data_IF_402013645042
#
_entry.id   IF_402013645042
#
_cell.length_a   1.000
_cell.length_b   1.000
_cell.length_c   1.000
_cell.angle_alpha   90.00
_cell.angle_beta   90.00
_cell.angle_gamma   90.00
#
_symmetry.space_group_name_H-M   'P 1'
#
loop_
_entity.id
_entity.type
_entity.pdbx_description
1 polymer ?
#
# COMPACT_ATOMS: atom_id res chain seq x y z
N UNK A 1 47.18 19.43 2.63
CA UNK A 1 45.92 19.74 0.96
C UNK A 1 46.00 18.42 0.78
N UNK A 2 44.78 18.00 0.19
CA UNK A 2 44.18 16.80 -0.55
C UNK A 2 43.08 15.95 0.53
N UNK A 3 41.82 16.46 0.54
CA UNK A 3 40.93 15.49 0.32
C UNK A 3 40.54 14.39 -0.54
N UNK A 4 39.81 13.10 0.55
CA UNK A 4 39.38 12.52 -0.80
C UNK A 4 38.59 11.24 -0.18
N UNK A 5 37.07 11.92 -0.18
CA UNK A 5 35.93 10.89 -0.13
C UNK A 5 35.33 11.76 -1.20
N UNK A 6 34.42 10.93 -2.12
CA UNK A 6 33.97 9.68 -2.43
C UNK A 6 33.96 9.00 -3.75
N UNK A 7 33.89 7.31 -4.09
CA UNK A 7 33.42 6.91 -4.92
C UNK A 7 32.93 6.07 -4.77
N UNK A 8 31.32 6.48 -5.32
CA UNK A 8 30.50 5.29 -5.70
C UNK A 8 30.39 6.37 -6.96
N UNK A 9 30.49 5.27 -8.22
CA UNK A 9 28.85 4.98 -8.84
C UNK A 9 29.41 3.67 -9.71
N UNK A 10 28.49 2.43 -8.84
CA UNK A 10 28.44 0.94 -9.25
C UNK A 10 27.00 1.24 -10.50
N UNK A 11 27.49 1.54 -11.32
CA UNK A 11 26.85 1.25 -12.29
C UNK A 11 26.56 -0.18 -12.25
N UNK A 12 24.97 -0.51 -12.74
CA UNK A 12 25.18 -1.85 -12.57
C UNK A 12 23.87 -2.00 -14.04
N UNK A 13 24.25 -2.55 -15.00
CA UNK A 13 22.95 -2.91 -15.39
C UNK A 13 22.40 -3.93 -15.49
N UNK A 14 21.61 -3.74 -14.41
CA UNK A 14 20.27 -4.45 -13.84
C UNK A 14 18.60 -3.59 -14.45
N UNK A 15 18.94 -2.62 -15.60
CA UNK A 15 18.09 -2.01 -15.20
C UNK A 15 16.26 -1.95 -16.89
N UNK A 16 16.60 -3.62 -16.77
CA UNK A 16 15.91 -3.90 -18.21
C UNK A 16 15.24 -4.90 -17.74
N UNK A 17 15.04 -5.11 -16.17
CA UNK A 17 14.03 -5.86 -15.24
C UNK A 17 12.90 -5.29 -15.05
N UNK A 18 11.83 -5.03 -15.79
CA UNK A 18 10.42 -3.79 -15.67
C UNK A 18 10.52 -3.52 -14.25
N UNK A 19 11.11 -2.68 -13.53
CA UNK A 19 11.10 -1.94 -12.13
C UNK A 19 9.89 -1.67 -12.02
N UNK A 20 8.94 -2.29 -10.60
CA UNK A 20 7.75 -1.34 -10.45
C UNK A 20 7.76 -0.20 -10.34
N UNK A 21 7.12 0.77 -10.87
CA UNK A 21 7.26 1.81 -10.97
C UNK A 21 6.63 2.90 -9.24
N UNK A 22 5.86 1.67 -8.47
CA UNK A 22 6.09 2.07 -6.70
C UNK A 22 6.24 0.94 -6.15
N UNK A 23 7.33 1.13 -5.67
CA UNK A 23 8.39 0.18 -4.70
C UNK A 23 7.09 -0.35 -3.73
N UNK A 24 7.40 -1.57 -3.35
CA UNK A 24 6.37 -2.28 -2.39
C UNK A 24 6.08 -1.48 -0.71
N UNK A 25 7.13 -1.04 -0.15
CA UNK A 25 6.32 -0.58 0.67
C UNK A 25 5.88 0.75 0.62
N UNK A 26 6.01 1.64 -0.54
CA UNK A 26 5.23 2.38 -0.90
C UNK A 26 3.76 2.15 -1.11
N UNK A 27 3.94 1.06 -1.69
CA UNK A 27 2.14 0.77 -1.73
C UNK A 27 1.58 0.18 0.09
N UNK A 28 2.62 -0.09 0.41
CA UNK A 28 2.00 -0.79 1.35
C UNK A 28 1.19 0.58 2.42
N UNK A 29 2.27 1.77 2.42
CA UNK A 29 2.29 2.80 3.49
C UNK A 29 0.99 3.21 2.85
N UNK A 30 0.91 3.64 1.59
CA UNK A 30 0.14 4.35 0.84
C UNK A 30 -2.29 3.21 1.63
N UNK A 31 -1.80 2.07 1.16
CA UNK A 31 -2.58 1.49 1.72
C UNK A 31 -3.33 1.80 2.67
N UNK A 32 -2.29 1.93 4.00
CA UNK A 32 -2.49 1.83 5.02
C UNK A 32 -3.15 3.08 5.30
N UNK A 33 -2.21 4.07 4.93
CA UNK A 33 -3.21 5.80 5.25
C UNK A 33 -4.22 6.02 4.56
N UNK A 34 -4.94 5.30 3.28
CA UNK A 34 -5.95 5.45 2.35
C UNK A 34 -6.92 4.67 3.20
N UNK A 35 -6.73 3.64 4.01
CA UNK A 35 -7.49 2.80 4.69
C UNK A 35 -7.81 3.18 5.87
N UNK A 36 -7.14 4.48 6.35
CA UNK A 36 -7.80 4.53 7.48
C UNK A 36 -8.06 5.81 7.58
N UNK A 37 -7.99 6.70 6.61
CA UNK A 37 -8.66 7.76 6.17
C UNK A 37 -9.85 7.97 6.12
N UNK A 38 -10.21 6.94 5.02
CA UNK A 38 -11.28 6.53 4.37
C UNK A 38 -12.40 5.89 5.79
N UNK A 39 -11.76 4.48 6.59
CA UNK A 39 -12.54 4.33 7.61
C UNK A 39 -12.84 5.02 8.40
N UNK A 40 -12.44 6.47 9.06
CA UNK A 40 -12.59 7.87 9.66
C UNK A 40 -13.77 7.90 8.93
N UNK A 41 -13.57 8.86 7.56
CA UNK A 41 -14.19 9.37 6.67
C UNK A 41 -15.69 8.64 6.70
N UNK A 42 -15.62 7.47 6.87
CA UNK A 42 -17.23 6.53 6.49
C UNK A 42 -17.60 6.38 8.20
N UNK A 43 -17.45 6.46 8.85
CA UNK A 43 -17.23 6.45 10.12
C UNK A 43 -18.37 8.15 10.94
N UNK A 44 -17.28 9.11 10.11
CA UNK A 44 -18.04 10.54 10.24
C UNK A 44 -19.69 10.88 9.19
N UNK A 45 -18.94 10.42 8.01
CA UNK A 45 -20.72 10.14 6.93
C UNK A 45 -21.97 8.95 7.26
N UNK A 46 -21.36 8.31 7.95
CA UNK A 46 -22.43 7.29 8.67
C UNK A 46 -23.86 7.73 9.42
N UNK A 47 -25.21 7.12 9.36
CA UNK A 47 -26.32 7.59 9.89
C UNK A 47 -25.95 7.85 11.55
N UNK A 48 -26.39 8.91 11.88
CA UNK A 48 -26.15 9.24 13.35
C UNK A 48 -27.23 8.60 14.03
N UNK A 49 -28.17 8.09 13.32
CA UNK A 49 -29.03 7.29 14.22
C UNK A 49 -28.63 5.98 14.38
N UNK A 50 -27.80 5.45 13.80
CA UNK A 50 -27.03 4.01 14.23
C UNK A 50 -26.16 4.61 15.28
N UNK A 51 -25.97 3.34 16.49
CA UNK A 51 -25.50 2.94 17.07
C UNK A 51 -24.24 3.43 16.99
N UNK A 52 -22.94 3.55 17.58
CA UNK A 52 -21.56 3.92 17.71
C UNK A 52 -20.86 2.68 17.51
N UNK A 53 -20.88 1.92 17.94
CA UNK A 53 -20.46 0.18 17.27
C UNK A 53 -20.72 -0.05 16.11
N UNK A 54 -21.69 0.20 15.76
CA UNK A 54 -21.84 -0.23 14.17
C UNK A 54 -21.25 0.77 13.22
N UNK A 55 -21.65 1.90 13.41
CA UNK A 55 -20.16 3.05 12.63
C UNK A 55 -18.93 2.43 12.65
N UNK A 56 -18.78 2.05 13.69
CA UNK A 56 -16.97 1.63 13.23
C UNK A 56 -16.71 0.33 13.06
N UNK A 57 -17.94 -0.71 13.13
CA UNK A 57 -17.82 -1.76 12.33
C UNK A 57 -17.82 -1.57 11.02
N UNK A 58 -18.76 -0.80 10.43
CA UNK A 58 -18.71 -0.03 8.84
C UNK A 58 -17.69 0.40 8.77
N UNK A 59 -16.99 1.61 9.24
CA UNK A 59 -15.30 2.07 9.15
C UNK A 59 -14.43 0.38 8.80
N UNK A 60 -14.48 -0.40 10.39
CA UNK A 60 -13.52 -1.52 10.03
C UNK A 60 -14.04 -2.78 8.64
N UNK A 61 -15.28 -2.92 8.25
CA UNK A 61 -15.61 -3.42 7.31
C UNK A 61 -15.12 -2.40 5.85
N UNK A 62 -14.99 -1.18 5.77
CA UNK A 62 -14.51 -0.39 4.73
C UNK A 62 -12.73 -1.06 4.57
N UNK A 63 -12.39 -0.23 5.58
CA UNK A 63 -11.21 -0.24 5.73
C UNK A 63 -10.37 -1.90 4.94
N UNK A 64 -11.15 -2.78 6.06
CA UNK A 64 -10.63 -4.52 5.53
C UNK A 64 -10.96 -4.65 4.39
N UNK A 65 -12.12 -4.28 4.05
CA UNK A 65 -12.23 -4.44 2.42
C UNK A 65 -11.27 -4.06 1.35
N UNK A 66 -10.33 -2.91 1.53
CA UNK A 66 -9.14 -2.09 0.86
C UNK A 66 -7.96 -3.08 0.54
N UNK A 67 -7.87 -3.34 2.14
CA UNK A 67 -6.52 -4.31 2.30
C UNK A 67 -7.29 -5.67 1.75
N UNK A 68 -8.38 -6.44 1.64
CA UNK A 68 -8.58 -7.55 0.82
C UNK A 68 -8.03 -7.37 -0.59
N UNK A 69 -8.89 -6.19 -0.94
CA UNK A 69 -8.67 -5.97 -2.58
C UNK A 69 -7.08 -6.38 -2.97
N UNK A 70 -6.34 -5.28 -2.10
CA UNK A 70 -4.69 -4.97 -2.12
C UNK A 70 -4.18 -6.47 -2.26
N UNK A 71 -4.34 -7.16 -1.07
CA UNK A 71 -3.91 -8.20 -1.54
C UNK A 71 -4.44 -9.71 -1.89
N UNK A 72 -5.77 -9.20 -2.60
CA UNK A 72 -5.82 -10.18 -3.91
C UNK A 72 -5.15 -9.63 -5.15
N UNK A 73 -5.06 -8.24 -5.54
CA UNK A 73 -3.80 -8.09 -5.92
C UNK A 73 -2.34 -8.50 -6.32
N UNK A 74 -1.87 -8.09 -4.80
CA UNK A 74 -0.76 -9.02 -4.84
C UNK A 74 -0.75 -10.94 -4.88
N UNK A 75 -1.56 -11.45 -4.45
CA UNK A 75 -1.86 -12.94 -4.87
C UNK A 75 -1.97 -13.01 -6.13
N UNK A 76 -2.51 -12.38 -6.66
CA UNK A 76 -2.46 -12.67 -8.74
C UNK A 76 -1.09 -12.09 -9.03
N UNK A 77 -0.64 -11.61 -8.56
CA UNK A 77 0.63 -10.92 -9.50
C UNK A 77 1.74 -11.74 -8.49
N UNK A 78 1.81 -12.70 -7.60
CA UNK A 78 2.47 -13.35 -7.06
C UNK A 78 2.61 -14.90 -8.39
N UNK A 79 1.18 -15.05 -8.26
CA UNK A 79 0.34 -16.42 -9.19
C UNK A 79 0.86 -16.62 -10.45
N UNK A 80 0.78 -15.25 -11.15
CA UNK A 80 1.34 -14.83 -12.51
C UNK A 80 2.74 -15.11 -12.59
N UNK A 81 3.25 -14.71 -11.90
CA UNK A 81 5.02 -14.34 -11.63
C UNK A 81 5.61 -15.92 -11.40
N UNK A 82 4.83 -16.41 -10.70
CA UNK A 82 5.22 -18.29 -10.88
C UNK A 82 5.10 -19.38 -12.19
N UNK A 83 4.19 -19.18 -13.00
CA UNK A 83 3.97 -19.19 -14.38
C UNK A 83 5.00 -18.91 -15.34
N UNK A 84 5.82 -17.91 -15.12
CA UNK A 84 6.96 -17.47 -16.23
C UNK A 84 7.98 -18.23 -15.77
#
# INVERSE_FOLDING_TARGET
MSKNKPSSPKNQPQDLIAQPWIPFKTGLIVVGVVSILLAIWTIITSNPELPLIERILWGVVFGGSIWLIFFFFLLINRLLRRRK
#
